data_IF_498445529892
#
_entry.id   IF_498445529892
#
_cell.length_a   1.000
_cell.length_b   1.000
_cell.length_c   1.000
_cell.angle_alpha   90.00
_cell.angle_beta   90.00
_cell.angle_gamma   90.00
#
_symmetry.space_group_name_H-M   'P 1'
#
loop_
_entity.id
_entity.type
_entity.pdbx_description
1 polymer ?
#
# COMPACT_ATOMS: atom_id res chain seq x y z
N UNK A 1 11.85 4.15 27.70
CA UNK A 1 10.57 4.59 27.15
C UNK A 1 10.05 2.87 26.17
N UNK A 2 8.95 2.36 25.96
CA UNK A 2 9.46 1.30 25.37
C UNK A 2 8.19 1.68 23.78
N UNK A 3 9.06 0.83 23.30
CA UNK A 3 8.50 1.03 21.27
C UNK A 3 6.96 1.15 21.06
N UNK A 4 6.22 1.81 20.48
CA UNK A 4 5.34 1.88 20.35
C UNK A 4 4.05 0.58 19.89
N UNK A 5 5.28 -0.06 18.82
CA UNK A 5 4.48 -0.96 18.59
C UNK A 5 4.74 -2.22 18.97
N UNK A 6 5.52 -2.20 20.66
CA UNK A 6 5.56 -3.34 21.62
C UNK A 6 4.54 -3.25 22.28
N UNK A 7 3.25 -1.66 22.38
CA UNK A 7 2.74 -1.48 23.34
C UNK A 7 0.94 -1.46 22.41
N UNK A 8 1.30 -1.73 20.76
CA UNK A 8 -0.03 -2.22 19.96
C UNK A 8 -0.24 -3.49 19.97
N UNK A 9 1.14 -4.09 19.95
CA UNK A 9 1.23 -5.60 20.17
C UNK A 9 0.32 -6.04 21.43
N UNK A 10 0.56 -5.68 22.84
CA UNK A 10 -0.45 -6.13 23.86
C UNK A 10 -1.55 -6.19 23.93
N UNK A 11 -2.28 -4.96 22.96
CA UNK A 11 -3.89 -4.87 22.93
C UNK A 11 -4.81 -5.89 22.07
N UNK A 12 -4.28 -6.92 21.63
CA UNK A 12 -5.26 -7.79 20.51
C UNK A 12 -5.58 -6.82 18.97
N UNK A 13 -4.54 -5.40 18.97
CA UNK A 13 -5.23 -4.74 17.56
C UNK A 13 -4.16 -4.92 16.60
N UNK A 14 -4.29 -4.78 14.91
CA UNK A 14 -3.20 -4.92 14.04
C UNK A 14 -2.43 -3.59 14.22
N UNK A 15 -1.26 -3.34 14.46
CA UNK A 15 -0.43 -2.55 14.11
C UNK A 15 -0.14 -2.28 12.63
N UNK A 16 -0.54 -1.23 11.78
CA UNK A 16 -0.03 -0.71 10.64
C UNK A 16 0.92 0.41 10.69
N UNK A 17 1.92 0.07 9.19
CA UNK A 17 2.77 1.16 9.41
C UNK A 17 2.71 1.94 7.75
N UNK A 18 2.28 2.77 7.25
CA UNK A 18 2.44 3.07 6.24
C UNK A 18 3.66 4.30 6.17
N UNK A 19 4.61 3.84 5.08
CA UNK A 19 5.34 4.41 4.48
C UNK A 19 5.28 5.30 3.03
N UNK A 20 4.95 6.60 3.01
CA UNK A 20 4.94 6.87 1.77
C UNK A 20 6.56 7.70 0.77
N UNK A 21 6.68 7.72 -0.33
CA UNK A 21 7.34 9.12 -0.84
C UNK A 21 7.01 10.13 -1.67
N UNK A 22 6.01 10.94 -0.44
CA UNK A 22 5.10 12.07 -1.13
C UNK A 22 4.32 12.16 -1.58
N UNK A 23 3.22 12.57 -1.27
CA UNK A 23 1.95 13.11 -1.84
C UNK A 23 1.78 14.51 -1.61
N UNK A 24 2.42 15.16 -1.74
CA UNK A 24 1.91 16.98 -1.65
C UNK A 24 1.97 17.53 -2.91
N UNK A 25 2.23 16.92 -4.14
CA UNK A 25 2.14 17.44 -5.83
C UNK A 25 1.55 16.46 -6.61
N UNK A 26 0.97 16.97 -7.29
CA UNK A 26 0.87 16.14 -8.80
C UNK A 26 2.17 15.51 -9.94
N UNK A 27 3.20 16.57 -9.72
CA UNK A 27 4.66 16.15 -10.08
C UNK A 27 5.44 15.28 -9.46
N UNK A 28 5.52 13.86 -10.31
CA UNK A 28 6.18 13.38 -9.74
C UNK A 28 7.92 13.67 -9.50
N UNK A 29 8.53 14.01 -10.50
CA UNK A 29 9.80 14.76 -10.20
C UNK A 29 10.01 15.35 -8.98
N UNK A 30 9.32 16.11 -8.37
CA UNK A 30 9.09 16.25 -6.97
C UNK A 30 9.15 15.71 -5.40
N UNK A 31 8.91 14.23 -6.08
CA UNK A 31 8.60 13.18 -5.12
C UNK A 31 9.75 12.17 -4.61
N UNK A 32 10.11 11.52 -3.58
CA UNK A 32 11.08 10.42 -3.44
C UNK A 32 10.87 9.50 -4.13
N UNK A 33 12.18 8.43 -4.52
CA UNK A 33 12.00 7.22 -5.56
C UNK A 33 12.71 6.50 -5.05
N UNK A 34 12.41 4.89 -5.43
CA UNK A 34 13.09 4.01 -4.97
C UNK A 34 12.52 2.88 -4.48
N UNK A 35 13.24 1.59 -4.02
CA UNK A 35 12.65 0.45 -3.68
C UNK A 35 12.69 0.65 -2.21
N UNK A 36 10.89 0.03 -1.81
CA UNK A 36 10.93 0.08 -0.26
C UNK A 36 11.87 -0.98 0.33
N UNK A 37 12.18 -1.92 -0.10
CA UNK A 37 13.48 -2.97 -0.03
C UNK A 37 15.08 -2.11 0.83
N UNK A 38 14.91 -0.90 0.39
CA UNK A 38 16.23 -0.60 1.39
C UNK A 38 15.91 -0.10 2.90
N UNK A 39 14.31 -0.26 2.85
CA UNK A 39 14.06 0.00 3.92
C UNK A 39 13.85 -1.23 5.01
N UNK A 40 14.44 -2.61 4.60
CA UNK A 40 13.87 -3.79 4.84
C UNK A 40 14.21 -3.88 6.03
N UNK A 41 15.93 -3.37 6.81
CA UNK A 41 16.06 -3.57 7.80
C UNK A 41 15.19 -2.85 8.74
N UNK A 42 14.90 -1.69 8.57
CA UNK A 42 14.17 -0.77 9.14
C UNK A 42 12.81 -1.22 9.74
N UNK A 43 11.82 -2.21 8.84
CA UNK A 43 11.11 -2.94 9.05
C UNK A 43 11.05 -3.96 9.84
N UNK A 44 11.75 -4.51 9.95
CA UNK A 44 12.66 -6.26 10.59
C UNK A 44 12.90 -5.14 12.04
N UNK A 45 13.29 -3.86 12.57
CA UNK A 45 13.27 -3.70 13.47
C UNK A 45 12.00 -3.54 13.99
N UNK A 46 11.27 -2.80 13.49
CA UNK A 46 9.85 -2.17 14.02
C UNK A 46 8.79 -3.40 13.90
N UNK A 47 8.93 -4.07 13.17
CA UNK A 47 8.11 -4.93 13.27
C UNK A 47 6.23 -5.27 13.21
N UNK A 48 5.88 -4.23 12.26
CA UNK A 48 4.53 -3.75 12.02
C UNK A 48 3.66 -4.99 11.95
N UNK A 49 2.33 -5.19 12.39
CA UNK A 49 1.63 -6.14 11.50
C UNK A 49 1.60 -6.43 9.87
N UNK A 50 1.12 -5.34 9.91
CA UNK A 50 1.08 -5.04 8.28
C UNK A 50 1.98 -3.11 8.23
N UNK A 51 2.40 -3.46 6.76
CA UNK A 51 2.98 -2.52 5.97
C UNK A 51 2.17 -1.76 4.75
N UNK A 52 1.27 -0.97 4.80
CA UNK A 52 0.77 -0.04 4.12
C UNK A 52 1.63 0.55 2.65
N UNK A 53 2.17 0.09 1.76
CA UNK A 53 2.90 0.93 0.74
C UNK A 53 2.52 1.08 -0.76
N UNK A 54 2.94 2.42 -1.21
CA UNK A 54 2.96 2.65 -2.41
C UNK A 54 3.34 1.96 -3.37
N UNK A 55 2.29 1.28 -4.60
CA UNK A 55 2.79 0.28 -5.92
C UNK A 55 1.87 0.54 -6.84
N UNK A 56 1.40 2.08 -6.50
CA UNK A 56 0.57 1.95 -8.39
C UNK A 56 0.91 2.87 -9.24
N UNK A 57 2.20 3.50 -8.93
CA UNK A 57 3.41 3.57 -10.05
C UNK A 57 5.16 2.82 -9.89
N UNK A 58 5.19 3.20 -10.92
CA UNK A 58 6.71 2.72 -11.04
C UNK A 58 7.73 3.16 -10.24
N UNK A 59 7.31 4.32 -9.50
CA UNK A 59 8.45 5.14 -8.68
C UNK A 59 8.82 4.64 -7.16
N UNK A 60 8.03 3.80 -6.74
CA UNK A 60 8.60 2.49 -5.64
C UNK A 60 9.07 1.55 -5.84
N UNK A 61 9.26 1.32 -7.22
CA UNK A 61 10.27 0.12 -7.35
C UNK A 61 9.56 -0.99 -7.58
N UNK A 62 10.42 -2.35 -7.51
CA UNK A 62 9.58 -3.90 -7.86
C UNK A 62 9.21 -4.37 -6.66
N UNK A 63 7.86 -4.47 -6.25
CA UNK A 63 7.26 -4.87 -5.41
C UNK A 63 8.12 -6.39 -4.77
N UNK A 64 8.67 -7.26 -5.62
CA UNK A 64 9.20 -8.00 -5.62
C UNK A 64 11.01 -8.10 -4.59
N UNK A 65 11.13 -7.11 -4.83
CA UNK A 65 11.98 -6.76 -3.84
C UNK A 65 11.97 -6.88 -2.47
N UNK A 66 10.65 -6.51 -2.09
CA UNK A 66 10.52 -6.13 -0.56
C UNK A 66 10.14 -7.41 -0.23
N UNK A 67 9.85 -8.49 -0.47
CA UNK A 67 10.04 -10.05 -0.12
C UNK A 67 11.03 -10.85 -0.39
N UNK A 68 12.40 -10.23 -0.52
CA UNK A 68 14.02 -11.05 -0.77
C UNK A 68 14.62 -11.14 1.25
N UNK A 69 13.51 -10.11 1.49
CA UNK A 69 13.49 -10.22 3.22
C UNK A 69 12.85 -11.04 3.83
N UNK A 70 13.18 -12.46 4.60
CA UNK A 70 12.46 -13.55 4.66
C UNK A 70 11.23 -13.10 5.59
N UNK A 71 11.92 -12.44 7.15
CA UNK A 71 11.03 -11.86 7.73
C UNK A 71 9.96 -10.96 7.96
N UNK A 72 9.97 -10.03 6.47
CA UNK A 72 8.77 -9.66 5.76
C UNK A 72 8.13 -10.65 5.08
N UNK A 73 8.86 -11.65 4.32
CA UNK A 73 7.64 -12.69 3.08
C UNK A 73 7.41 -13.84 4.48
N UNK A 74 7.66 -13.42 5.86
CA UNK A 74 6.97 -14.93 6.57
C UNK A 74 5.92 -14.26 7.41
N UNK A 75 6.07 -12.92 8.06
CA UNK A 75 5.23 -12.23 8.80
C UNK A 75 4.14 -10.82 8.96
N UNK A 76 5.02 -10.27 7.90
CA UNK A 76 3.49 -9.06 7.38
C UNK A 76 2.63 -9.22 6.99
N UNK A 77 1.13 -8.93 6.93
CA UNK A 77 0.47 -8.31 6.01
C UNK A 77 0.80 -7.37 4.97
N UNK A 78 0.48 -6.89 3.91
CA UNK A 78 0.89 -6.31 2.76
C UNK A 78 -0.46 -5.48 2.44
N UNK A 79 -0.11 -4.22 2.94
CA UNK A 79 -1.30 -2.87 2.39
C UNK A 79 -1.11 -2.31 1.15
N UNK A 80 -1.36 -3.33 -0.17
CA UNK A 80 -0.65 -3.04 -1.35
C UNK A 80 -1.62 -1.68 -1.69
N UNK A 81 -0.92 -0.55 -2.11
CA UNK A 81 -1.27 0.64 -2.92
C UNK A 81 -1.61 0.32 -3.95
N UNK A 82 -2.94 0.44 -4.57
CA UNK A 82 -3.36 0.28 -5.88
C UNK A 82 -3.92 1.24 -6.59
N UNK A 83 -4.27 2.84 -5.96
CA UNK A 83 -5.01 3.69 -6.12
C UNK A 83 -3.34 4.85 -6.19
N UNK A 84 -3.25 5.59 -7.51
CA UNK A 84 -2.75 6.66 -7.09
C UNK A 84 -3.08 7.77 -7.40
N UNK A 85 -3.04 8.58 -5.70
CA UNK A 85 -3.99 9.56 -5.32
C UNK A 85 -3.69 10.91 -5.88
N UNK A 86 -2.45 10.56 -6.58
CA UNK A 86 -1.96 12.29 -7.53
C UNK A 86 -2.39 12.59 -8.46
N UNK A 87 -3.17 11.37 -9.03
CA UNK A 87 -3.47 11.47 -10.56
C UNK A 87 -5.51 11.53 -10.23
N UNK A 88 -5.85 12.30 -11.29
CA UNK A 88 -7.03 12.27 -11.63
C UNK A 88 -7.50 10.85 -12.65
N UNK A 89 -6.80 10.30 -13.22
CA UNK A 89 -7.01 8.72 -13.91
C UNK A 89 -7.45 8.04 -12.41
N UNK A 90 -8.98 7.76 -13.32
CA UNK A 90 -9.26 6.48 -12.67
C UNK A 90 -8.66 5.01 -13.04
N UNK A 91 -8.09 4.36 -12.09
CA UNK A 91 -6.98 2.88 -12.15
C UNK A 91 -8.50 1.72 -12.76
N UNK A 92 -8.27 1.22 -13.96
CA UNK A 92 -9.48 0.07 -13.62
C UNK A 92 -9.47 -1.28 -12.70
N UNK A 93 -10.59 -1.94 -12.75
CA UNK A 93 -10.80 -3.01 -11.68
C UNK A 93 -9.78 -4.32 -12.30
N UNK A 94 -9.16 -4.30 -13.07
CA UNK A 94 -8.71 -5.15 -13.98
C UNK A 94 -7.18 -5.02 -13.79
N UNK A 95 -6.56 -3.58 -14.26
CA UNK A 95 -5.55 -3.12 -13.24
C UNK A 95 -4.47 -3.53 -12.16
N UNK A 96 -5.95 -3.60 -11.23
CA UNK A 96 -5.46 -3.56 -10.13
C UNK A 96 -5.74 -4.80 -9.32
N UNK A 97 -6.71 -6.03 -10.22
CA UNK A 97 -6.22 -7.43 -10.25
C UNK A 97 -4.85 -7.90 -10.66
N UNK A 98 -4.63 -7.54 -11.21
CA UNK A 98 -3.28 -7.54 -12.58
C UNK A 98 -2.15 -7.51 -11.50
N UNK A 99 -2.42 -6.56 -10.61
CA UNK A 99 -1.20 -6.19 -9.63
C UNK A 99 -1.07 -6.83 -8.45
N UNK A 100 -2.15 -6.87 -8.28
CA UNK A 100 -2.42 -8.34 -6.82
C UNK A 100 -2.22 -9.53 -7.22
N UNK A 101 -2.02 -9.85 -8.66
CA UNK A 101 -2.00 -11.13 -9.14
C UNK A 101 -0.30 -11.33 -8.96
N UNK A 102 0.31 -10.28 -9.13
CA UNK A 102 1.86 -10.22 -9.33
C UNK A 102 2.49 -10.54 -7.37
N UNK A 103 1.75 -10.07 -6.60
CA UNK A 103 1.89 -9.93 -5.31
C UNK A 103 1.56 -11.30 -4.47
N UNK A 104 0.89 -12.38 -5.01
CA UNK A 104 -0.04 -13.50 -4.91
C UNK A 104 1.28 -14.71 -5.04
N UNK A 105 2.14 -14.07 -6.11
CA UNK A 105 3.55 -15.16 -6.00
C UNK A 105 4.24 -15.31 -4.54
N UNK A 106 3.82 -14.57 -4.17
CA UNK A 106 4.85 -13.97 -2.49
C UNK A 106 4.31 -14.07 -1.14
N UNK A 107 2.77 -13.48 -1.24
CA UNK A 107 2.31 -14.00 -0.25
C UNK A 107 0.87 -14.27 -0.37
N UNK A 108 0.47 -15.13 0.66
CA UNK A 108 -1.01 -16.08 0.38
C UNK A 108 -2.38 -14.56 0.24
N UNK A 109 -3.42 -14.75 -0.46
CA UNK A 109 -4.18 -13.86 -0.44
C UNK A 109 -4.69 -13.14 0.85
N UNK A 110 -4.95 -14.19 1.70
CA UNK A 110 -5.52 -13.23 3.55
C UNK A 110 -4.31 -12.47 3.63
N UNK A 111 -3.44 -12.00 3.35
CA UNK A 111 -2.26 -11.21 3.99
C UNK A 111 -2.19 -10.09 2.92
N UNK A 112 -3.05 -10.19 2.18
CA UNK A 112 -2.87 -9.05 1.13
C UNK A 112 -4.07 -8.06 1.24
N UNK A 113 -4.22 -6.82 1.59
CA UNK A 113 -4.96 -5.79 1.74
C UNK A 113 -4.90 -4.23 0.54
N UNK A 114 -6.26 -4.08 0.08
CA UNK A 114 -5.74 -3.36 -1.09
C UNK A 114 -5.99 -2.00 0.11
N UNK A 115 -5.34 -0.51 -0.73
CA UNK A 115 -5.51 0.68 0.00
C UNK A 115 -4.94 1.57 -1.72
N UNK A 116 -5.27 2.98 -0.93
CA UNK A 116 -4.88 4.18 -1.84
C UNK A 116 -3.36 4.05 -1.80
N UNK A 117 -2.24 4.25 -2.71
CA UNK A 117 -0.76 4.49 -2.71
C UNK A 117 -0.79 5.95 -0.65
N UNK A 118 -1.53 6.36 -0.70
CA UNK A 118 -1.34 7.33 0.28
C UNK A 118 -2.77 7.96 0.86
N UNK A 119 -3.58 9.19 1.75
CA UNK A 119 -4.36 9.94 2.16
C UNK A 119 -4.94 10.81 0.58
N UNK A 120 -6.21 11.00 0.64
CA UNK A 120 -6.49 11.63 -0.50
C UNK A 120 -6.40 13.39 -0.23
N UNK A 121 -6.07 13.55 0.97
CA UNK A 121 -5.92 15.13 1.73
C UNK A 121 -4.45 15.02 2.49
N UNK A 122 -3.30 15.53 2.09
CA UNK A 122 -2.02 15.15 2.80
C UNK A 122 -1.50 16.38 3.61
N UNK A 123 -2.42 17.57 2.91
CA UNK A 123 -2.46 18.83 3.92
C UNK A 123 -3.91 18.94 4.29
N UNK A 124 -4.55 18.96 5.19
CA UNK A 124 -5.46 19.18 5.74
C UNK A 124 -6.45 20.77 4.76
N UNK A 125 -7.18 19.80 4.07
CA UNK A 125 -8.07 20.67 2.86
C UNK A 125 -7.73 20.97 1.40
N UNK A 126 -6.68 20.02 0.95
CA UNK A 126 -5.85 19.98 -0.71
C UNK A 126 -5.96 18.66 -1.03
N UNK A 127 -7.28 18.11 -1.02
CA UNK A 127 -7.03 16.62 -1.90
C UNK A 127 -6.56 17.15 -3.65
N UNK A 128 -5.66 16.38 -3.86
CA UNK A 128 -5.52 16.28 -5.36
C UNK A 128 -5.98 16.09 -6.35
N UNK A 129 -7.28 15.14 -6.24
CA UNK A 129 -8.23 15.08 -7.21
C UNK A 129 -9.49 15.52 -6.43
N UNK A 130 -10.70 15.94 -7.29
CA UNK A 130 -12.32 16.19 -6.73
C UNK A 130 -12.66 14.58 -6.02
N UNK A 131 -13.96 14.96 -5.25
CA UNK A 131 -14.52 13.85 -4.37
C UNK A 131 -15.23 12.97 -5.43
N UNK A 132 -15.44 13.65 -6.57
CA UNK A 132 -16.46 12.78 -7.48
C UNK A 132 -15.04 11.60 -7.90
N UNK A 133 -13.99 11.95 -8.42
CA UNK A 133 -12.96 11.24 -8.78
C UNK A 133 -12.46 10.60 -7.37
N UNK A 134 -12.41 10.63 -6.90
CA UNK A 134 -11.93 9.97 -5.18
C UNK A 134 -13.27 8.83 -5.31
N UNK A 135 -14.21 9.24 -5.34
CA UNK A 135 -15.88 8.28 -5.15
C UNK A 135 -15.81 7.11 -6.50
N UNK A 136 -15.40 7.58 -7.58
CA UNK A 136 -14.97 6.88 -8.71
C UNK A 136 -13.54 5.65 -8.54
N UNK A 137 -12.34 6.34 -8.22
CA UNK A 137 -11.16 5.60 -7.84
C UNK A 137 -11.68 4.14 -6.40
N UNK A 138 -12.57 4.71 -5.35
CA UNK A 138 -12.54 3.59 -4.28
C UNK A 138 -13.90 2.87 -5.25
N UNK A 139 -14.74 3.30 -5.88
CA UNK A 139 -15.63 1.87 -6.48
C UNK A 139 -14.86 0.81 -7.20
N UNK A 140 -13.80 1.62 -8.38
CA UNK A 140 -12.89 0.96 -8.88
C UNK A 140 -12.00 -0.12 -7.76
N UNK A 141 -11.80 0.42 -6.62
CA UNK A 141 -11.44 -0.51 -6.18
C UNK A 141 -11.57 -1.34 -5.30
N UNK A 142 -12.71 -1.22 -4.84
CA UNK A 142 -13.85 -2.00 -4.06
C UNK A 142 -14.22 -3.14 -5.66
N UNK A 143 -14.19 -2.93 -6.62
CA UNK A 143 -14.94 -3.77 -7.51
C UNK A 143 -13.65 -4.84 -8.22
N UNK A 144 -12.59 -4.76 -7.93
CA UNK A 144 -11.33 -5.53 -8.04
C UNK A 144 -11.32 -6.66 -6.91
N UNK A 145 -11.53 -5.90 -5.19
CA UNK A 145 -11.04 -6.59 -4.55
C UNK A 145 -12.55 -7.63 -4.21
N UNK A 146 -13.74 -7.58 -4.56
CA UNK A 146 -14.36 -8.22 -5.11
C UNK A 146 -14.21 -9.38 -5.98
N UNK A 147 -13.57 -8.92 -7.11
CA UNK A 147 -13.03 -9.78 -8.18
C UNK A 147 -12.64 -11.07 -7.31
N UNK A 148 -11.44 -10.47 -7.37
CA UNK A 148 -10.14 -11.02 -6.10
C UNK A 148 -10.71 -11.86 -5.04
N UNK A 149 -12.06 -11.41 -4.12
CA UNK A 149 -12.29 -12.54 -3.36
C UNK A 149 -12.60 -13.39 -4.02
N UNK A 150 -13.95 -13.49 -5.49
CA UNK A 150 -14.41 -14.41 -5.85
C UNK A 150 -13.52 -15.38 -6.53
N UNK A 151 -12.12 -14.84 -6.67
CA UNK A 151 -11.58 -15.82 -7.31
C UNK A 151 -10.88 -16.60 -6.10
N UNK A 152 -10.09 -16.57 -5.17
CA UNK A 152 -9.22 -16.71 -3.99
C UNK A 152 -10.38 -17.07 -2.70
N UNK A 153 -11.05 -16.60 -2.47
CA UNK A 153 -11.66 -16.73 -1.27
C UNK A 153 -12.73 -17.62 -1.02
#
# INVERSE_FOLDING_TARGET
MKPVFDIIRESETIGALHVCRGNYTRDESGLLSGSYAQLSDFFSVVRPDMLNLEFSTPRAGKIADLFKNEQIASDIRLGLGVIDTKSDKIESPEDIVKRVEEVLAFLPPERIWLNPDCGFATFESRPMSSMDIIQEKIKSMTAAARMLRAKYQ
#
